data_IF_651781667650
#
_entry.id   IF_651781667650
#
_cell.length_a   1.000
_cell.length_b   1.000
_cell.length_c   1.000
_cell.angle_alpha   90.00
_cell.angle_beta   90.00
_cell.angle_gamma   90.00
#
_symmetry.space_group_name_H-M   'P 1'
#
loop_
_entity.id
_entity.type
_entity.pdbx_description
1 polymer ?
#
# COMPACT_ATOMS: atom_id res chain seq x y z
N UNK A 1 -0.65 25.85 2.40
CA UNK A 1 -1.72 25.42 1.32
C UNK A 1 -2.40 24.56 1.60
N UNK A 2 -3.81 23.89 1.03
CA UNK A 2 -4.94 23.34 1.75
C UNK A 2 -5.06 21.62 1.48
N UNK A 3 -5.59 21.14 2.56
CA UNK A 3 -4.91 19.40 2.32
C UNK A 3 -5.96 19.58 0.67
N UNK A 4 -5.87 18.05 0.20
CA UNK A 4 -6.92 17.47 -0.85
C UNK A 4 -7.77 17.51 -0.35
N UNK A 5 -8.95 17.83 -1.10
CA UNK A 5 -10.30 17.91 -0.69
C UNK A 5 -10.86 15.70 -1.50
N UNK A 6 -11.40 15.83 0.01
CA UNK A 6 -12.03 14.22 -0.29
C UNK A 6 -12.93 14.02 -1.32
N UNK A 7 -13.05 13.11 -2.59
CA UNK A 7 -13.95 12.71 -3.68
C UNK A 7 -15.41 12.06 -2.75
N UNK A 8 -16.41 13.10 -2.72
CA UNK A 8 -17.31 12.86 -1.73
C UNK A 8 -17.92 11.67 -1.95
N UNK A 9 -18.23 10.99 -3.71
CA UNK A 9 -18.84 9.89 -3.73
C UNK A 9 -17.83 8.86 -3.48
N UNK A 10 -16.97 8.84 -3.65
CA UNK A 10 -15.74 7.46 -3.08
C UNK A 10 -16.00 7.43 -1.54
N UNK A 11 -16.29 8.84 -0.58
CA UNK A 11 -16.56 8.71 0.72
C UNK A 11 -17.75 8.20 1.28
N UNK A 12 -18.35 8.03 0.56
CA UNK A 12 -19.82 7.35 0.95
C UNK A 12 -19.78 6.09 0.26
N UNK A 13 -19.21 5.79 -0.45
CA UNK A 13 -19.19 4.43 -0.95
C UNK A 13 -18.27 3.67 -0.11
N UNK A 14 -17.34 4.23 0.19
CA UNK A 14 -16.60 3.53 1.64
C UNK A 14 -16.59 3.41 3.10
N UNK A 15 -17.45 4.63 3.25
CA UNK A 15 -18.02 4.77 4.27
C UNK A 15 -19.17 3.55 4.45
N UNK A 16 -19.53 3.27 3.45
CA UNK A 16 -20.94 2.30 3.31
C UNK A 16 -20.22 0.74 3.88
N UNK A 17 -18.99 0.65 2.52
CA UNK A 17 -18.38 -0.72 3.06
C UNK A 17 -17.53 -1.08 4.15
N UNK A 18 -17.06 0.17 4.65
CA UNK A 18 -16.49 -0.38 5.77
C UNK A 18 -17.37 -0.29 7.09
N UNK A 19 -18.61 0.12 6.66
CA UNK A 19 -19.28 0.00 8.43
C UNK A 19 -19.67 -1.31 8.42
N UNK A 20 -20.12 -2.22 7.45
CA UNK A 20 -20.01 -3.53 7.25
C UNK A 20 -19.40 -4.57 8.66
N UNK A 21 -18.00 -4.09 8.86
CA UNK A 21 -17.47 -4.58 9.31
C UNK A 21 -16.52 -6.24 8.87
N UNK A 22 -16.86 -6.08 7.83
CA UNK A 22 -16.29 -7.82 6.89
C UNK A 22 -14.75 -7.47 6.65
N UNK A 23 -13.89 -7.92 6.30
CA UNK A 23 -12.74 -7.65 5.95
C UNK A 23 -12.49 -7.08 4.95
N UNK A 24 -11.50 -6.46 4.42
CA UNK A 24 -10.94 -6.07 3.56
C UNK A 24 -9.88 -6.76 3.20
N UNK A 25 -9.97 -6.63 1.87
CA UNK A 25 -9.14 -7.61 1.04
C UNK A 25 -8.21 -6.67 0.22
N UNK A 26 -6.97 -6.99 0.17
CA UNK A 26 -5.71 -6.80 -0.22
C UNK A 26 -5.83 -5.77 -1.80
N UNK A 27 -6.91 -6.09 -2.95
CA UNK A 27 -7.68 -5.77 -3.73
C UNK A 27 -8.74 -4.35 -3.49
N UNK A 28 -9.31 -4.46 -2.68
CA UNK A 28 -10.49 -3.63 -2.16
C UNK A 28 -9.49 -2.57 -1.20
N UNK A 29 -8.36 -2.40 -0.68
CA UNK A 29 -7.18 -1.96 -0.13
C UNK A 29 -6.90 -0.82 -0.47
N UNK A 30 -6.14 -1.37 -1.60
CA UNK A 30 -5.39 -0.76 -3.11
C UNK A 30 -6.28 -0.19 -3.62
N UNK A 31 -7.90 -0.31 -4.01
CA UNK A 31 -8.58 0.68 -4.65
C UNK A 31 -9.30 1.41 -3.50
N UNK A 32 -9.24 1.61 -2.24
CA UNK A 32 -9.45 2.91 -1.43
C UNK A 32 -8.49 3.27 -1.78
N UNK A 33 -7.50 3.04 -1.82
CA UNK A 33 -6.28 4.34 -2.27
C UNK A 33 -6.12 5.02 -3.20
N UNK A 34 -6.21 4.25 -4.17
CA UNK A 34 -6.55 4.88 -5.38
C UNK A 34 -7.72 5.39 -6.02
N UNK A 35 -9.00 5.46 -5.13
CA UNK A 35 -10.53 5.98 -4.73
C UNK A 35 -9.96 7.84 -4.54
N UNK A 36 -9.08 7.77 -3.38
CA UNK A 36 -8.17 9.13 -2.89
C UNK A 36 -7.41 9.53 -3.67
N UNK A 37 -6.99 9.27 -4.44
CA UNK A 37 -6.12 9.52 -5.77
C UNK A 37 -4.30 9.11 -5.50
N UNK A 38 -4.49 8.22 -4.40
CA UNK A 38 -2.82 7.59 -4.31
C UNK A 38 -2.34 6.38 -5.71
N UNK A 39 -1.66 6.63 -6.58
CA UNK A 39 -0.90 5.90 -7.55
C UNK A 39 -0.97 4.84 -6.96
N UNK A 40 -1.75 3.67 -7.24
CA UNK A 40 -1.22 1.99 -6.95
C UNK A 40 -1.08 1.26 -7.51
N UNK A 41 -0.55 0.02 -7.75
CA UNK A 41 0.04 -1.13 -8.49
C UNK A 41 -1.12 -2.13 -9.04
N UNK A 42 -1.51 -2.43 -10.03
CA UNK A 42 -2.60 -3.45 -10.45
C UNK A 42 -2.52 -4.40 -10.26
N UNK A 43 -3.52 -5.01 -9.59
CA UNK A 43 -3.76 -5.87 -9.13
C UNK A 43 -5.31 -6.49 -9.24
N UNK A 44 -5.51 -7.89 -8.90
CA UNK A 44 -6.69 -8.73 -9.19
C UNK A 44 -6.78 -10.18 -8.34
N UNK A 45 -7.57 -9.52 -7.27
CA UNK A 45 -8.18 -11.13 -7.09
C UNK A 45 -8.52 -12.48 -7.74
N UNK A 46 -7.81 -13.78 -7.67
CA UNK A 46 -8.21 -14.75 -8.28
C UNK A 46 -8.66 -16.06 -7.66
N UNK A 47 -9.71 -16.76 -7.91
CA UNK A 47 -9.83 -17.94 -6.94
C UNK A 47 -9.63 -18.91 -7.36
N UNK A 48 -8.36 -19.70 -8.04
CA UNK A 48 -8.14 -20.52 -9.25
C UNK A 48 -6.93 -19.71 -9.91
N UNK A 49 -6.45 -21.06 -10.53
CA UNK A 49 -5.30 -21.22 -11.54
C UNK A 49 -6.02 -20.30 -12.65
N UNK A 50 -6.75 -20.36 -13.29
CA UNK A 50 -6.84 -19.69 -14.27
C UNK A 50 -7.52 -17.93 -14.27
N UNK A 51 -8.17 -17.79 -13.25
CA UNK A 51 -8.19 -16.84 -13.26
C UNK A 51 -7.17 -15.67 -12.94
N UNK A 52 -6.11 -16.23 -12.10
CA UNK A 52 -4.71 -16.39 -11.93
C UNK A 52 -4.08 -15.74 -13.21
N UNK A 53 -4.23 -16.93 -13.92
CA UNK A 53 -3.79 -16.75 -15.49
C UNK A 53 -4.15 -15.60 -16.57
N UNK A 54 -5.63 -15.26 -16.26
CA UNK A 54 -6.16 -14.11 -17.08
C UNK A 54 -5.72 -13.16 -16.53
N UNK A 55 -5.75 -12.65 -15.20
CA UNK A 55 -5.41 -11.09 -14.34
C UNK A 55 -4.12 -11.18 -14.93
N UNK A 56 -2.92 -11.75 -14.79
CA UNK A 56 -1.61 -11.56 -15.04
C UNK A 56 -1.41 -11.04 -16.61
N UNK A 57 -2.44 -11.57 -17.36
CA UNK A 57 -2.31 -11.43 -19.10
C UNK A 57 -2.95 -10.18 -19.18
N UNK A 58 -3.54 -9.59 -18.12
CA UNK A 58 -4.32 -8.36 -18.18
C UNK A 58 -3.52 -7.19 -17.63
N UNK A 59 -2.61 -7.41 -16.55
CA UNK A 59 -2.02 -6.73 -15.82
C UNK A 59 -0.51 -6.76 -16.32
N UNK A 60 -0.10 -7.67 -17.10
CA UNK A 60 1.06 -7.63 -17.71
C UNK A 60 2.24 -8.00 -16.50
N UNK A 61 3.78 -8.99 -17.50
CA UNK A 61 4.29 -9.39 -16.70
C UNK A 61 5.30 -8.76 -16.29
N UNK A 62 5.87 -9.01 -15.59
CA UNK A 62 5.97 -9.99 -14.42
C UNK A 62 5.21 -9.49 -13.19
N UNK A 63 4.70 -10.50 -12.73
CA UNK A 63 3.57 -10.01 -11.52
C UNK A 63 4.11 -11.03 -10.18
N UNK A 64 4.08 -10.30 -8.99
CA UNK A 64 3.79 -11.20 -7.83
C UNK A 64 2.38 -11.77 -7.63
N UNK A 65 2.39 -12.93 -7.00
CA UNK A 65 1.50 -14.01 -6.79
C UNK A 65 1.06 -14.13 -5.12
N UNK A 66 0.21 -13.73 -4.20
CA UNK A 66 0.28 -13.47 -3.14
C UNK A 66 -0.72 -14.03 -2.64
N UNK A 67 -1.01 -14.91 -1.75
CA UNK A 67 -1.90 -15.87 -1.18
C UNK A 67 -3.04 -14.64 -0.63
N UNK A 68 -4.69 -15.13 -0.28
CA UNK A 68 -5.56 -13.90 -0.11
C UNK A 68 -6.29 -15.02 1.73
N UNK A 69 -5.20 -15.89 2.04
CA UNK A 69 -5.59 -17.09 3.03
C UNK A 69 -5.11 -15.96 4.06
N UNK A 70 -4.45 -15.16 4.16
CA UNK A 70 -4.16 -14.27 5.49
C UNK A 70 -3.53 -13.16 4.95
N UNK A 71 -3.48 -12.62 6.52
CA UNK A 71 -2.48 -11.29 6.28
C UNK A 71 -1.02 -10.85 6.55
N UNK A 72 -1.06 -11.84 6.86
CA UNK A 72 0.50 -12.08 7.49
C UNK A 72 1.60 -13.33 5.98
N UNK A 73 0.95 -12.59 4.92
CA UNK A 73 1.40 -13.72 3.82
C UNK A 73 3.12 -14.20 3.44
N UNK A 74 4.01 -13.02 4.16
CA UNK A 74 5.13 -13.40 3.95
C UNK A 74 5.55 -14.39 5.40
N UNK A 75 5.19 -14.70 6.05
CA UNK A 75 5.25 -15.16 7.34
C UNK A 75 5.16 -17.13 7.51
N UNK A 76 4.00 -17.37 6.23
CA UNK A 76 3.62 -18.40 5.47
C UNK A 76 4.27 -18.64 4.31
N UNK A 77 5.17 -18.28 4.24
CA UNK A 77 5.67 -17.83 2.93
C UNK A 77 4.72 -18.28 1.71
N UNK A 78 3.57 -17.33 1.57
CA UNK A 78 2.42 -16.98 0.72
C UNK A 78 2.54 -16.37 -0.52
N UNK A 79 3.86 -15.77 -0.46
CA UNK A 79 4.38 -14.72 -1.88
C UNK A 79 5.99 -15.66 -2.47
N UNK A 80 5.03 -15.33 -4.27
CA UNK A 80 5.47 -15.84 -5.39
C UNK A 80 6.33 -14.15 -6.40
N UNK A 81 7.19 -13.60 -5.62
CA UNK A 81 7.79 -12.47 -6.61
C UNK A 81 8.22 -13.11 -7.96
N UNK A 82 8.71 -12.21 -9.26
CA UNK A 82 8.86 -11.74 -10.15
C UNK A 82 8.50 -13.24 -11.09
N UNK A 83 7.34 -13.69 -11.10
CA UNK A 83 6.41 -14.53 -12.37
C UNK A 83 6.89 -14.07 -13.14
N UNK A 84 7.55 -14.59 -14.65
CA UNK A 84 7.83 -13.35 -15.67
C UNK A 84 6.67 -13.82 -17.05
N UNK A 85 6.10 -15.09 -16.75
CA UNK A 85 5.61 -15.91 -18.04
C UNK A 85 4.31 -17.09 -17.00
N UNK A 86 3.00 -17.08 -17.86
CA UNK A 86 2.28 -17.86 -17.78
C UNK A 86 2.50 -19.00 -17.20
N UNK A 87 3.86 -19.45 -16.83
CA UNK A 87 4.25 -20.90 -16.80
C UNK A 87 4.72 -20.92 -15.47
N UNK A 88 5.67 -20.26 -15.39
CA UNK A 88 6.05 -19.71 -13.92
C UNK A 88 4.80 -19.65 -12.76
N UNK A 89 3.80 -18.79 -13.01
CA UNK A 89 2.88 -18.23 -12.80
C UNK A 89 1.92 -19.85 -12.09
N UNK A 90 1.44 -20.58 -12.96
CA UNK A 90 0.88 -21.37 -13.14
C UNK A 90 1.26 -22.57 -11.69
N UNK A 91 3.02 -22.89 -11.99
CA UNK A 91 3.50 -23.03 -10.96
C UNK A 91 3.46 -22.70 -9.70
N UNK A 92 4.17 -21.78 -9.42
CA UNK A 92 3.18 -20.80 -8.10
C UNK A 92 2.13 -20.85 -7.66
N UNK A 93 1.16 -20.77 -8.25
CA UNK A 93 -0.16 -21.07 -7.82
C UNK A 93 -0.44 -22.20 -7.61
N UNK A 94 -0.51 -23.60 -8.18
CA UNK A 94 -0.07 -24.88 -7.66
C UNK A 94 0.59 -25.35 -6.16
N UNK A 95 1.56 -24.44 -6.13
CA UNK A 95 2.37 -24.84 -4.71
C UNK A 95 1.59 -23.98 -3.36
N UNK A 96 1.31 -22.76 -3.84
CA UNK A 96 0.51 -22.22 -2.71
C UNK A 96 -0.84 -22.32 -2.97
N UNK A 97 -1.82 -23.32 -3.50
CA UNK A 97 -2.84 -23.54 -3.70
C UNK A 97 -2.91 -24.51 -2.76
N UNK A 98 -1.94 -25.24 -2.90
CA UNK A 98 -1.98 -27.01 -1.86
C UNK A 98 -1.76 -26.67 -0.56
N UNK A 99 -1.00 -25.67 -0.23
CA UNK A 99 -0.30 -25.07 1.06
C UNK A 99 -1.41 -24.09 1.73
N UNK A 100 -1.69 -23.09 1.25
CA UNK A 100 -2.18 -21.96 1.84
C UNK A 100 -3.84 -22.03 0.88
N UNK A 101 -4.61 -22.46 0.12
CA UNK A 101 -6.09 -22.34 -0.61
C UNK A 101 -5.40 -21.71 -1.65
N UNK A 102 -6.59 -21.99 -3.13
CA UNK A 102 -6.41 -21.49 -3.92
C UNK A 102 -6.72 -20.00 -4.08
N UNK A 103 -6.57 -19.30 -3.19
CA UNK A 103 -7.31 -17.93 -3.45
C UNK A 103 -6.19 -17.09 -3.71
N UNK A 104 -6.01 -16.38 -4.21
CA UNK A 104 -4.65 -15.41 -4.38
C UNK A 104 -5.26 -14.12 -5.32
N UNK A 105 -3.70 -13.52 -5.08
CA UNK A 105 -4.10 -11.60 -5.51
C UNK A 105 -2.56 -11.79 -6.54
N UNK A 106 -3.27 -11.42 -7.71
CA UNK A 106 -1.79 -11.01 -8.77
C UNK A 106 -1.71 -10.09 -8.66
N UNK A 107 -0.41 -9.06 -8.41
CA UNK A 107 -0.30 -7.87 -8.35
C UNK A 107 1.19 -7.75 -9.76
N UNK A 108 0.58 -6.31 -10.04
CA UNK A 108 1.92 -6.10 -10.89
C UNK A 108 3.25 -6.07 -10.24
N UNK A 109 4.51 -6.55 -10.58
CA UNK A 109 5.66 -5.54 -10.42
C UNK A 109 6.45 -4.65 -10.79
N UNK A 110 6.68 -3.43 -9.41
CA UNK A 110 7.31 -2.32 -10.19
C UNK A 110 8.42 -2.72 -10.43
N UNK A 111 8.86 -2.36 -11.63
CA UNK A 111 10.46 -3.25 -11.93
C UNK A 111 11.61 -1.86 -11.47
N UNK A 112 10.57 -0.68 -11.71
CA UNK A 112 12.38 0.50 -11.20
C UNK A 112 12.21 0.46 -9.84
N UNK A 113 13.80 1.02 -9.56
CA UNK A 113 14.44 0.29 -8.28
C UNK A 113 14.03 2.31 -7.71
N UNK A 114 13.32 1.85 -6.40
CA UNK A 114 12.88 2.89 -5.41
C UNK A 114 12.89 2.61 -4.40
N UNK A 115 12.68 3.60 -3.04
CA UNK A 115 13.26 3.31 -1.62
C UNK A 115 11.72 3.15 -1.16
N UNK A 116 11.70 2.12 -0.39
CA UNK A 116 10.46 1.54 0.27
C UNK A 116 9.98 2.35 1.30
N UNK A 117 8.80 3.06 1.33
CA UNK A 117 8.56 3.79 2.51
C UNK A 117 7.09 3.07 2.86
N UNK A 118 6.54 3.93 4.14
CA UNK A 118 5.79 3.20 4.50
C UNK A 118 4.61 4.15 4.90
N UNK A 119 3.24 4.42 4.38
CA UNK A 119 2.09 5.38 5.11
C UNK A 119 1.01 4.67 5.96
N UNK A 120 0.94 4.69 7.47
CA UNK A 120 0.06 4.09 8.46
C UNK A 120 -1.32 5.18 8.65
N UNK A 121 -1.84 4.46 9.24
CA UNK A 121 -3.16 4.98 9.99
C UNK A 121 -3.20 4.03 11.20
N UNK A 122 -2.94 4.69 12.22
CA UNK A 122 -3.04 4.35 13.75
C UNK A 122 -3.83 5.49 14.94
N UNK A 123 -4.52 4.70 15.51
CA UNK A 123 -5.51 5.48 16.86
C UNK A 123 -4.64 5.64 18.11
N UNK A 124 -4.49 7.15 18.45
CA UNK A 124 -4.13 6.84 19.54
C UNK A 124 -5.55 7.32 20.52
N UNK A 125 -5.01 6.99 21.50
CA UNK A 125 -6.54 7.35 22.60
C UNK A 125 -6.59 8.46 22.79
N UNK A 126 -6.04 9.11 22.77
CA UNK A 126 -6.65 11.09 23.43
C UNK A 126 -6.90 11.56 21.72
N UNK A 127 -5.79 11.32 20.64
CA UNK A 127 -6.04 12.22 19.71
C UNK A 127 -6.45 11.60 18.36
N UNK A 128 -7.05 10.51 18.68
CA UNK A 128 -7.74 9.84 17.59
C UNK A 128 -6.96 9.33 16.56
N UNK A 129 -7.65 9.28 15.37
CA UNK A 129 -6.83 9.04 14.06
C UNK A 129 -5.38 9.99 13.75
N UNK A 130 -4.35 9.39 13.87
CA UNK A 130 -2.93 9.07 13.68
C UNK A 130 -2.58 8.73 12.36
N UNK A 131 -1.79 9.68 11.22
CA UNK A 131 -0.98 9.02 10.11
C UNK A 131 0.59 8.66 10.64
N UNK A 132 1.17 7.66 10.21
CA UNK A 132 2.25 7.86 10.29
C UNK A 132 2.81 7.70 8.82
N UNK A 133 4.05 8.39 9.04
CA UNK A 133 4.76 8.29 7.65
C UNK A 133 6.58 7.85 7.57
N UNK A 134 6.64 6.98 7.37
CA UNK A 134 8.26 6.08 7.65
C UNK A 134 8.59 5.43 5.93
N UNK A 135 10.01 5.49 6.81
CA UNK A 135 11.08 4.08 5.78
C UNK A 135 10.34 2.31 5.91
N UNK A 136 9.87 1.75 4.92
CA UNK A 136 9.60 0.55 5.04
C UNK A 136 10.44 -0.66 4.59
N UNK A 137 10.22 -1.51 4.49
CA UNK A 137 11.31 -2.47 4.53
C UNK A 137 12.15 -3.12 6.23
N UNK A 138 13.45 -3.91 6.03
CA UNK A 138 13.81 -3.84 6.97
C UNK A 138 15.07 -2.07 7.19
N UNK A 139 14.40 -1.05 6.72
CA UNK A 139 14.75 -0.12 7.45
C UNK A 139 13.43 0.29 8.22
N UNK A 140 12.42 -0.02 8.71
CA UNK A 140 11.27 0.48 9.62
C UNK A 140 11.55 -0.56 10.97
N UNK A 141 11.97 -1.86 10.76
CA UNK A 141 12.27 -2.58 11.69
C UNK A 141 13.36 -2.17 13.01
N UNK A 142 14.33 -2.25 12.05
CA UNK A 142 15.84 -1.81 12.61
C UNK A 142 16.14 -0.23 13.71
N UNK A 143 15.56 0.63 12.51
CA UNK A 143 15.48 1.92 12.65
C UNK A 143 14.28 2.96 13.98
N UNK A 144 13.01 2.47 13.76
CA UNK A 144 11.96 3.02 13.90
C UNK A 144 11.63 4.31 13.55
N UNK A 145 11.96 4.58 12.38
CA UNK A 145 12.57 6.22 11.61
C UNK A 145 10.85 5.92 10.87
N UNK A 146 10.28 6.91 11.94
CA UNK A 146 8.91 7.40 11.85
C UNK A 146 8.64 8.86 12.16
N UNK A 147 7.78 9.51 10.96
CA UNK A 147 7.09 10.90 11.54
C UNK A 147 5.28 10.99 12.13
N UNK A 148 5.13 11.53 12.91
CA UNK A 148 3.85 11.04 13.08
C UNK A 148 3.09 12.55 12.92
N UNK A 149 1.39 12.80 12.46
CA UNK A 149 0.82 13.79 12.15
C UNK A 149 -0.57 13.62 12.05
N UNK A 150 -1.45 14.58 12.68
CA UNK A 150 -2.58 14.60 12.98
C UNK A 150 -3.24 15.06 11.78
N UNK A 151 -4.34 14.30 10.85
CA UNK A 151 -4.93 14.44 9.48
C UNK A 151 -6.04 15.42 9.68
N UNK A 152 -6.27 16.02 8.77
CA UNK A 152 -5.88 15.91 7.34
C UNK A 152 -4.85 17.15 7.37
N UNK A 153 -3.89 17.03 6.86
CA UNK A 153 -2.66 17.75 6.55
C UNK A 153 -2.08 17.93 4.93
N UNK A 154 -1.77 19.09 4.32
CA UNK A 154 -1.23 19.61 2.50
C UNK A 154 0.19 18.27 2.20
N UNK A 155 0.35 18.89 1.60
CA UNK A 155 1.55 18.14 0.86
C UNK A 155 2.78 18.88 0.99
N UNK A 156 2.73 20.12 1.76
CA UNK A 156 3.36 20.82 2.05
C UNK A 156 4.05 19.81 3.78
N UNK A 157 3.02 20.21 4.24
CA UNK A 157 2.94 19.58 5.49
C UNK A 157 3.63 18.21 5.57
N UNK A 158 3.43 17.48 4.96
CA UNK A 158 3.87 16.26 4.42
C UNK A 158 5.52 16.06 4.25
N UNK A 159 5.66 16.76 3.17
CA UNK A 159 7.16 17.09 2.64
C UNK A 159 7.81 17.53 3.91
N UNK A 160 7.63 18.45 4.64
CA UNK A 160 8.35 18.82 6.41
C UNK A 160 8.16 17.79 7.10
N UNK A 161 7.24 16.56 7.48
CA UNK A 161 7.69 15.58 7.70
C UNK A 161 9.02 14.71 7.24
N UNK A 162 8.69 14.59 6.34
CA UNK A 162 9.59 13.36 5.38
C UNK A 162 11.11 14.02 5.40
N UNK A 163 11.29 15.27 5.58
CA UNK A 163 12.75 15.95 5.24
C UNK A 163 13.09 15.85 7.08
N UNK A 164 12.37 15.72 7.75
CA UNK A 164 12.34 15.16 9.57
C UNK A 164 13.03 13.68 9.28
N UNK A 165 12.66 13.02 8.49
CA UNK A 165 12.96 11.63 8.66
C UNK A 165 14.29 11.43 8.98
N UNK A 166 15.02 10.55 10.07
CA UNK A 166 16.65 10.41 9.91
C UNK A 166 17.45 9.90 8.94
N UNK A 167 16.65 9.24 7.87
CA UNK A 167 16.79 8.23 6.84
C UNK A 167 16.65 8.97 5.20
N UNK A 168 16.07 10.38 5.29
CA UNK A 168 16.09 11.63 4.71
C UNK A 168 16.94 11.17 3.17
N UNK A 169 18.22 11.10 3.86
CA UNK A 169 19.52 10.98 2.95
C UNK A 169 19.22 10.14 1.64
N UNK A 170 18.31 8.97 1.92
CA UNK A 170 17.78 7.83 1.37
C UNK A 170 17.31 8.15 0.10
N UNK A 171 16.33 8.69 0.23
CA UNK A 171 15.71 9.72 -1.02
C UNK A 171 16.54 10.52 -1.86
N UNK A 172 17.46 11.30 -1.31
CA UNK A 172 18.30 11.95 -2.37
C UNK A 172 19.51 11.01 -2.95
N UNK A 173 19.20 9.95 -3.27
CA UNK A 173 19.92 8.82 -4.05
C UNK A 173 20.79 8.19 -3.36
N UNK A 174 21.20 6.86 -3.44
CA UNK A 174 22.54 6.31 -2.56
C UNK A 174 23.09 5.59 -3.88
N UNK A 175 24.74 5.47 -3.18
CA UNK A 175 25.45 4.13 -4.31
C UNK A 175 24.63 4.39 -5.97
N UNK A 176 24.74 5.48 -7.02
CA UNK A 176 24.43 5.18 -7.83
C UNK A 176 22.66 5.00 -8.47
N UNK A 177 22.26 4.79 -7.19
CA UNK A 177 20.57 5.16 -7.63
C UNK A 177 19.98 6.35 -7.71
N UNK A 178 19.19 6.62 -8.54
CA UNK A 178 18.57 8.04 -8.70
C UNK A 178 18.13 7.88 -7.43
N UNK A 179 17.89 10.10 -7.28
CA UNK A 179 16.65 10.45 -6.38
C UNK A 179 15.80 10.05 -6.75
N UNK A 180 14.70 10.14 -5.47
CA UNK A 180 13.27 9.73 -4.71
C UNK A 180 12.33 10.88 -5.35
N UNK A 181 11.42 11.39 -6.14
CA UNK A 181 10.42 12.21 -6.24
C UNK A 181 9.98 12.34 -5.05
N UNK A 182 10.54 13.20 -4.19
CA UNK A 182 9.89 13.56 -3.02
C UNK A 182 8.59 13.89 -3.16
N UNK A 183 8.12 14.99 -4.14
CA UNK A 183 7.40 16.05 -4.14
C UNK A 183 5.95 15.24 -4.34
N UNK A 184 6.17 13.58 -4.81
CA UNK A 184 4.87 13.12 -5.38
C UNK A 184 4.75 11.74 -4.15
N UNK A 185 5.89 12.10 -3.01
CA UNK A 185 5.44 10.77 -1.86
C UNK A 185 4.89 11.82 -1.01
N UNK A 186 5.24 13.24 -0.76
CA UNK A 186 4.42 13.95 -0.27
C UNK A 186 2.90 13.89 -0.43
N UNK A 187 2.29 14.17 -1.61
CA UNK A 187 1.25 14.39 -2.35
C UNK A 187 0.57 12.98 -1.94
N UNK A 188 1.12 12.25 -2.24
CA UNK A 188 0.51 10.75 -1.62
C UNK A 188 0.50 10.74 -0.12
N UNK A 189 1.08 11.14 0.58
CA UNK A 189 0.80 11.60 1.80
C UNK A 189 -0.26 12.31 2.39
N UNK A 190 -0.44 13.85 2.03
CA UNK A 190 -1.16 14.24 1.89
C UNK A 190 -2.86 13.87 1.25
N UNK A 191 -2.98 13.16 0.42
CA UNK A 191 -4.04 12.35 -0.22
C UNK A 191 -4.40 11.10 1.19
N UNK A 192 -3.90 10.15 1.51
CA UNK A 192 -4.24 9.48 2.74
C UNK A 192 -4.36 10.11 3.73
N UNK A 193 -3.80 10.90 4.06
CA UNK A 193 -3.98 12.14 5.67
C UNK A 193 -5.71 12.47 5.07
N UNK A 194 -6.46 12.57 3.79
CA UNK A 194 -7.51 13.18 3.64
C UNK A 194 -8.35 11.64 3.80
N UNK A 195 -7.83 10.58 3.64
CA UNK A 195 -8.71 10.03 3.55
C UNK A 195 -8.62 8.76 5.15
N UNK A 196 -7.39 9.38 5.76
CA UNK A 196 -7.52 9.45 7.08
C UNK A 196 -8.59 9.95 7.91
N UNK A 197 -8.74 11.01 7.67
CA UNK A 197 -9.84 12.78 7.70
C UNK A 197 -11.38 11.63 7.88
N UNK A 198 -11.32 11.33 6.59
CA UNK A 198 -12.60 11.04 5.94
C UNK A 198 -13.34 9.65 6.68
N UNK A 199 -12.33 8.60 7.04
CA UNK A 199 -12.88 7.39 7.03
C UNK A 199 -12.10 6.97 8.59
N UNK A 200 -11.27 7.32 8.83
CA UNK A 200 -10.83 6.77 10.32
C UNK A 200 -11.31 6.43 11.54
N UNK A 201 -12.68 7.11 11.74
CA UNK A 201 -13.29 7.00 12.84
C UNK A 201 -13.98 5.34 12.41
N UNK A 202 -14.11 4.35 11.58
CA UNK A 202 -14.18 3.75 11.10
C UNK A 202 -13.88 2.58 10.53
N UNK A 203 -12.05 3.00 10.72
CA UNK A 203 -11.04 2.12 10.45
C UNK A 203 -9.81 2.06 11.65
N UNK A 204 -10.15 0.99 12.22
CA UNK A 204 -8.62 0.79 13.40
C UNK A 204 -7.65 1.11 13.10
N UNK A 205 -6.80 0.39 11.72
CA UNK A 205 -5.58 0.76 11.26
C UNK A 205 -5.50 0.70 9.91
N UNK A 206 -4.71 1.02 8.90
CA UNK A 206 -4.25 1.28 7.45
C UNK A 206 -2.78 0.85 7.53
N UNK A 207 -2.57 0.01 6.89
CA UNK A 207 -1.11 -0.39 7.02
C UNK A 207 -0.75 -0.28 4.94
N UNK A 208 -0.02 0.67 4.72
CA UNK A 208 0.27 1.21 3.12
C UNK A 208 1.76 0.89 2.78
N UNK A 209 2.23 -0.53 3.07
CA UNK A 209 3.39 -1.07 3.43
C UNK A 209 3.74 -2.13 2.19
N UNK A 210 4.87 -1.61 1.40
CA UNK A 210 5.65 -0.55 0.81
C UNK A 210 4.62 0.73 0.00
N UNK A 211 5.00 2.12 0.33
CA UNK A 211 5.00 2.66 -0.78
C UNK A 211 6.47 2.82 -1.35
N UNK A 212 6.43 2.48 -2.51
CA UNK A 212 7.73 2.93 -3.54
C UNK A 212 7.66 4.31 -3.50
N UNK A 213 8.70 4.82 -2.94
CA UNK A 213 9.56 6.22 -4.27
C UNK A 213 9.86 6.23 -5.00
N UNK A 214 9.82 6.33 -5.86
CA UNK A 214 10.21 6.02 -7.31
C UNK A 214 10.94 7.06 -7.56
N UNK A 215 12.40 7.36 -9.00
CA UNK A 215 12.60 8.59 -9.20
C UNK A 215 11.60 9.76 -10.04
N UNK A 216 10.33 9.04 -10.30
CA UNK A 216 8.90 9.65 -10.81
C UNK A 216 7.78 9.23 -10.30
N UNK A 217 7.21 10.07 -9.40
CA UNK A 217 6.12 9.63 -8.67
C UNK A 217 6.65 8.28 -7.35
N UNK A 218 5.21 7.92 -6.60
CA UNK A 218 5.17 7.46 -5.66
C UNK A 218 4.06 6.12 -5.71
N UNK A 219 4.66 5.10 -5.27
CA UNK A 219 3.14 3.87 -5.82
C UNK A 219 3.51 3.00 -4.83
N UNK A 220 1.88 3.11 -3.91
CA UNK A 220 1.59 1.80 -3.35
C UNK A 220 1.50 0.66 -3.78
N UNK A 221 2.13 -0.69 -3.49
CA UNK A 221 1.86 -1.91 -3.93
C UNK A 221 1.62 -2.84 -2.66
N UNK A 222 1.51 -2.48 -1.62
CA UNK A 222 0.77 -3.45 -0.52
C UNK A 222 -0.57 -2.70 0.08
N UNK A 223 -1.46 -2.36 0.76
CA UNK A 223 -2.42 -2.24 1.73
C UNK A 223 -3.08 -3.24 2.37
N UNK A 224 -2.69 -3.17 3.49
CA UNK A 224 -3.72 -3.69 4.40
C UNK A 224 -4.67 -2.64 5.45
N UNK A 225 -5.90 -2.41 5.58
CA UNK A 225 -7.42 -2.25 6.16
C UNK A 225 -7.99 -2.81 7.38
N UNK A 226 -7.97 -2.47 8.37
CA UNK A 226 -8.60 -3.09 9.37
C UNK A 226 -10.18 -2.36 9.47
N UNK A 227 -11.32 -2.54 9.91
CA UNK A 227 -12.48 -1.57 10.09
C UNK A 227 -12.76 -2.09 11.31
N UNK A 228 -13.26 -1.13 11.86
CA UNK A 228 -13.76 -0.88 13.02
C UNK A 228 -15.08 -1.61 12.96
N UNK A 229 -15.13 -2.47 14.54
CA UNK A 229 -15.65 -3.53 14.64
C UNK A 229 -16.82 -2.58 16.03
#
# INVERSE_FOLDING_TARGET
>A
MRPPLPPEAAVARWRARLADGHPVTEAEALRLLADFGLTVTPCAMAKDESEAVEAAMRIGFPVALKTAGTAHKTDVDGVRLNLADPVALRQAHRDLAVRLGPRVVVARMVRDKGVEMMLGLQRDPDFGPVVVIGFGGIHAEILRDAAFALPPFDAAEARRLIDRLRLRPLLDGARGAPAADVDALAEAAARFSTLAAALGDLVEAIDVNPVLALPRGAVAVDALVVPRR
#
